data_IF_728886738886
#
_entry.id   IF_728886738886
#
_cell.length_a   1.000
_cell.length_b   1.000
_cell.length_c   1.000
_cell.angle_alpha   90.00
_cell.angle_beta   90.00
_cell.angle_gamma   90.00
#
_symmetry.space_group_name_H-M   'P 1'
#
loop_
_entity.id
_entity.type
_entity.pdbx_description
1 polymer ?
#
# COMPACT_ATOMS: atom_id res chain seq x y z
N UNK A 1 -15.09 14.58 -11.95
CA UNK A 1 -13.94 13.60 -11.26
C UNK A 1 -12.15 13.79 -12.55
N UNK A 2 -11.74 14.96 -11.84
CA UNK A 2 -9.98 15.26 -12.84
C UNK A 2 -9.62 14.42 -11.95
N UNK A 3 -8.67 13.11 -12.56
CA UNK A 3 -7.56 12.55 -11.52
C UNK A 3 -6.25 13.87 -12.62
N UNK A 4 -5.60 14.11 -11.44
CA UNK A 4 -4.22 15.06 -11.54
C UNK A 4 -3.28 13.99 -12.92
N UNK A 5 -2.02 14.71 -13.67
CA UNK A 5 -1.47 13.95 -14.47
C UNK A 5 -0.62 13.21 -13.45
N UNK A 6 -0.69 11.87 -13.70
CA UNK A 6 0.70 11.18 -12.66
C UNK A 6 1.91 11.25 -13.03
N UNK A 7 2.73 12.04 -12.25
CA UNK A 7 4.56 12.00 -12.74
C UNK A 7 5.18 10.98 -13.35
N UNK A 8 5.85 10.54 -14.26
CA UNK A 8 6.14 9.64 -14.82
C UNK A 8 6.90 8.47 -14.49
N UNK A 9 8.02 9.00 -13.02
CA UNK A 9 8.76 8.04 -12.45
C UNK A 9 7.90 7.40 -11.11
N UNK A 10 7.18 8.58 -10.70
CA UNK A 10 6.73 7.78 -9.82
C UNK A 10 5.44 6.65 -9.98
N UNK A 11 5.13 7.12 -11.48
CA UNK A 11 3.87 6.00 -12.09
C UNK A 11 4.67 4.79 -12.25
N UNK A 12 6.17 4.82 -12.43
CA UNK A 12 6.93 3.46 -13.22
C UNK A 12 7.18 2.70 -12.06
N UNK A 13 7.25 3.24 -10.90
CA UNK A 13 7.71 2.42 -9.35
C UNK A 13 6.33 1.40 -8.88
N UNK A 14 5.20 2.44 -9.25
CA UNK A 14 3.94 2.42 -8.43
C UNK A 14 3.43 0.83 -9.45
N UNK A 15 3.16 1.25 -10.67
CA UNK A 15 2.82 0.13 -11.65
C UNK A 15 3.67 -1.42 -11.46
N UNK A 16 4.68 -0.88 -11.33
CA UNK A 16 5.84 -2.40 -10.73
C UNK A 16 5.35 -3.01 -9.68
N UNK A 17 5.21 -2.12 -8.49
CA UNK A 17 4.74 -2.74 -7.02
C UNK A 17 3.01 -3.55 -7.32
N UNK A 18 2.42 -2.79 -8.19
CA UNK A 18 0.88 -3.32 -8.60
C UNK A 18 1.15 -4.47 -8.68
N UNK A 19 1.89 -4.61 -10.31
CA UNK A 19 2.06 -5.81 -11.22
C UNK A 19 2.62 -6.79 -10.38
N UNK A 20 3.52 -6.45 -9.29
CA UNK A 20 4.02 -7.52 -8.45
C UNK A 20 3.21 -8.20 -7.21
N UNK A 21 2.32 -7.04 -6.65
CA UNK A 21 0.71 -7.80 -5.59
C UNK A 21 0.12 -8.09 -6.81
N UNK A 22 -0.23 -8.19 -7.90
CA UNK A 22 -1.17 -8.73 -8.56
C UNK A 22 -0.64 -10.71 -8.98
N UNK A 23 0.40 -10.28 -9.00
CA UNK A 23 1.14 -11.54 -9.08
C UNK A 23 1.22 -12.37 -8.22
N UNK A 24 1.35 -11.78 -6.75
CA UNK A 24 1.15 -12.37 -5.95
C UNK A 24 -0.54 -13.67 -5.35
N UNK A 25 -1.18 -13.05 -6.49
CA UNK A 25 -2.59 -14.29 -6.20
C UNK A 25 -3.58 -14.08 -4.40
N UNK A 26 -3.45 -13.06 -4.41
CA UNK A 26 -3.92 -12.30 -2.55
C UNK A 26 -5.70 -11.80 -3.59
N UNK A 27 -5.72 -11.96 -4.80
CA UNK A 27 -6.94 -10.89 -5.13
C UNK A 27 -8.40 -11.71 -4.79
N UNK A 28 -8.62 -12.38 -4.05
CA UNK A 28 -9.79 -13.19 -3.42
C UNK A 28 -10.12 -12.56 -1.92
N UNK A 29 -9.02 -12.29 -1.30
CA UNK A 29 -9.21 -11.22 -0.59
C UNK A 29 -8.88 -9.97 -0.39
N UNK A 30 -8.09 -8.98 -1.63
CA UNK A 30 -7.70 -7.93 -1.54
C UNK A 30 -7.70 -7.20 -2.51
N UNK A 31 -8.05 -6.61 -2.92
CA UNK A 31 -8.20 -5.15 -4.33
C UNK A 31 -7.12 -4.40 -3.79
N UNK A 32 -6.47 -4.26 -5.12
CA UNK A 32 -5.62 -3.25 -5.50
C UNK A 32 -5.84 -2.30 -6.40
N UNK A 33 -5.75 -0.88 -6.25
CA UNK A 33 -5.44 0.11 -6.76
C UNK A 33 -4.27 1.53 -6.21
N UNK A 34 -4.06 1.85 -7.44
CA UNK A 34 -3.01 3.32 -7.13
C UNK A 34 -3.85 4.58 -6.60
N UNK A 35 -3.31 5.16 -6.06
CA UNK A 35 -3.95 6.52 -5.32
C UNK A 35 -2.94 7.33 -4.85
N UNK A 36 -3.09 8.44 -5.43
CA UNK A 36 -2.56 9.64 -4.78
C UNK A 36 -2.01 9.58 -3.15
N UNK A 37 -0.66 9.69 -2.95
CA UNK A 37 -0.42 9.73 -1.73
C UNK A 37 -0.54 11.50 -1.14
N UNK A 38 -1.82 11.99 -1.08
CA UNK A 38 -1.81 13.40 -0.96
C UNK A 38 -2.37 13.74 1.09
N UNK A 39 -1.69 13.92 1.65
CA UNK A 39 -2.19 13.98 2.91
C UNK A 39 -3.12 15.34 2.76
N UNK A 40 -4.42 15.68 3.12
CA UNK A 40 -5.21 16.81 3.29
C UNK A 40 -4.07 17.38 4.35
N UNK A 41 -4.20 19.04 4.07
CA UNK A 41 -3.32 19.64 5.62
C UNK A 41 -4.22 19.89 6.68
N UNK A 42 -4.67 18.88 7.07
CA UNK A 42 -5.51 19.99 8.70
C UNK A 42 -5.09 21.51 8.87
N UNK A 43 -5.77 21.93 8.93
CA UNK A 43 -5.99 23.14 9.30
C UNK A 43 -5.08 24.18 10.86
N UNK A 44 -3.30 24.03 10.31
CA UNK A 44 -3.18 25.06 11.59
C UNK A 44 -1.33 25.09 11.51
N UNK A 45 -1.12 26.66 10.95
CA UNK A 45 0.46 26.95 10.57
C UNK A 45 1.04 25.62 9.76
N UNK A 46 1.38 26.77 8.60
CA UNK A 46 2.17 26.53 7.12
C UNK A 46 1.96 24.90 6.93
N UNK A 47 0.98 25.09 5.65
CA UNK A 47 0.95 24.50 4.48
C UNK A 47 2.24 23.96 3.73
N UNK A 48 3.26 23.03 4.66
CA UNK A 48 4.42 22.61 3.74
C UNK A 48 3.91 21.73 3.01
N UNK A 49 4.00 21.77 1.40
CA UNK A 49 3.09 21.14 0.48
C UNK A 49 4.09 19.83 0.13
N UNK A 50 3.71 18.73 1.10
CA UNK A 50 4.36 17.77 0.79
C UNK A 50 3.93 17.11 -0.97
N UNK A 51 5.24 17.28 -1.40
CA UNK A 51 5.89 16.55 -2.95
C UNK A 51 4.01 15.62 -3.02
N UNK A 52 3.62 15.10 -4.27
CA UNK A 52 2.52 14.42 -4.78
C UNK A 52 3.37 12.91 -4.63
N UNK A 53 2.78 12.12 -3.90
CA UNK A 53 3.49 10.67 -3.44
C UNK A 53 2.42 9.93 -4.51
N UNK A 54 2.82 8.88 -4.82
CA UNK A 54 1.88 7.73 -4.99
C UNK A 54 2.04 6.29 -4.42
N UNK A 55 0.57 5.43 -4.03
CA UNK A 55 0.41 4.84 -2.73
C UNK A 55 -0.31 3.44 -4.13
N UNK A 56 0.52 2.29 -3.53
CA UNK A 56 -0.78 0.71 -3.91
C UNK A 56 -1.68 0.79 -2.54
N UNK A 57 -2.78 1.18 -2.52
CA UNK A 57 -3.80 0.55 -2.15
C UNK A 57 -4.09 -0.67 -2.21
N UNK A 58 -4.19 -1.58 -0.68
CA UNK A 58 -4.79 -3.17 -0.32
C UNK A 58 -5.99 -2.42 0.12
N UNK A 59 -7.11 -3.18 -0.33
CA UNK A 59 -8.11 -2.85 -0.01
C UNK A 59 -8.82 -4.63 0.55
N UNK A 60 -9.01 -4.46 1.62
CA UNK A 60 -9.58 -5.91 1.95
C UNK A 60 -11.23 -6.11 1.03
N UNK A 61 -11.23 -7.05 1.29
CA UNK A 61 -13.02 -7.28 0.25
C UNK A 61 -13.92 -7.23 0.72
N UNK A 62 -14.23 -8.17 1.90
CA UNK A 62 -15.55 -9.19 2.06
C UNK A 62 -15.64 -9.25 3.69
N UNK A 63 -14.47 -8.50 4.81
CA UNK A 63 -14.57 -8.44 6.04
C UNK A 63 -14.01 -9.23 6.91
N UNK A 64 -13.42 -10.43 6.43
CA UNK A 64 -12.65 -11.44 7.00
C UNK A 64 -11.45 -11.14 7.13
N UNK A 65 -10.80 -9.99 6.10
CA UNK A 65 -9.77 -9.03 6.85
C UNK A 65 -10.07 -7.53 7.20
N UNK A 66 -9.69 -6.64 8.10
CA UNK A 66 -9.54 -5.57 8.64
C UNK A 66 -8.35 -5.23 7.99
N UNK A 67 -7.85 -3.73 7.57
CA UNK A 67 -7.16 -2.95 7.36
C UNK A 67 -6.23 -3.12 8.08
N UNK A 68 -6.76 -2.67 9.68
CA UNK A 68 -5.54 -2.53 10.74
C UNK A 68 -5.02 -4.02 11.18
N UNK A 69 -6.10 -5.00 10.71
CA UNK A 69 -5.70 -6.79 11.32
C UNK A 69 -4.57 -6.93 10.22
N UNK A 70 -4.86 -6.20 9.05
CA UNK A 70 -3.68 -6.75 7.64
C UNK A 70 -2.12 -5.79 8.08
N UNK A 71 -2.39 -4.05 8.36
CA UNK A 71 -0.94 -3.54 8.88
C UNK A 71 0.01 -4.37 9.88
N UNK A 72 -1.08 -4.68 10.60
CA UNK A 72 -0.52 -5.71 12.10
C UNK A 72 0.36 -6.73 11.63
N UNK A 73 -0.56 -7.58 10.51
CA UNK A 73 0.51 -8.47 10.38
C UNK A 73 1.07 -8.67 8.95
N UNK A 74 1.07 -7.30 8.36
CA UNK A 74 2.34 -6.91 7.68
C UNK A 74 3.77 -6.72 8.42
N UNK A 75 3.55 -6.24 9.67
CA UNK A 75 5.20 -6.02 10.79
C UNK A 75 5.11 -7.26 11.24
N UNK A 76 3.82 -8.05 11.70
CA UNK A 76 4.17 -9.74 12.29
C UNK A 76 4.62 -10.73 11.56
N UNK A 77 4.58 -10.79 10.90
CA UNK A 77 4.70 -12.49 10.34
C UNK A 77 5.39 -12.50 8.76
N UNK A 78 5.82 -11.72 8.35
CA UNK A 78 7.06 -11.59 7.22
C UNK A 78 8.58 -11.67 7.91
N UNK A 79 9.91 -12.29 7.33
CA UNK A 79 10.92 -11.92 8.08
C UNK A 79 11.26 -10.54 8.18
N UNK A 80 11.21 -10.11 6.91
CA UNK A 80 11.45 -8.56 7.40
C UNK A 80 9.54 -7.46 7.69
N UNK A 81 9.89 -6.22 8.43
CA UNK A 81 8.70 -6.03 8.84
C UNK A 81 8.30 -5.14 7.80
N UNK A 82 6.95 -5.01 7.12
CA UNK A 82 6.45 -3.99 5.88
C UNK A 82 5.87 -3.10 7.06
N UNK A 83 6.25 -1.90 7.40
CA UNK A 83 5.30 -0.69 7.78
C UNK A 83 4.56 -0.04 6.86
N UNK A 84 3.45 0.19 6.83
CA UNK A 84 2.15 0.88 6.00
C UNK A 84 1.44 2.12 7.05
N UNK A 85 0.88 2.55 6.07
CA UNK A 85 0.06 3.68 6.68
C UNK A 85 -1.42 2.81 6.05
N UNK A 86 -2.30 3.49 7.27
CA UNK A 86 -3.76 2.83 6.87
C UNK A 86 -4.36 4.22 6.90
N UNK A 87 -5.37 4.46 5.62
CA UNK A 87 -6.65 5.40 5.25
C UNK A 87 -7.70 4.93 4.98
N UNK A 88 -8.56 5.60 5.41
CA UNK A 88 -10.24 5.10 4.92
C UNK A 88 -10.39 3.55 4.66
N UNK A 89 -9.61 2.53 5.54
CA UNK A 89 -9.73 1.49 5.34
C UNK A 89 -9.03 0.74 4.34
N UNK A 90 -7.72 1.51 4.35
CA UNK A 90 -7.02 0.71 2.84
C UNK A 90 -5.61 0.70 3.97
N UNK A 91 -5.07 -0.21 3.56
CA UNK A 91 -3.62 -0.31 3.69
C UNK A 91 -2.88 0.15 2.27
N UNK A 92 -1.74 1.11 2.70
CA UNK A 92 -1.43 2.12 1.85
C UNK A 92 0.47 1.86 1.91
N UNK A 93 1.05 1.23 0.54
CA UNK A 93 2.43 1.12 0.41
C UNK A 93 2.65 2.55 -0.44
N UNK A 94 3.78 3.23 0.38
CA UNK A 94 4.06 4.52 -0.41
C UNK A 94 5.26 4.02 -1.14
N UNK A 95 5.11 4.01 -2.52
CA UNK A 95 6.04 4.02 -3.04
C UNK A 95 7.79 4.66 -3.09
N UNK A 96 7.59 5.97 -2.64
CA UNK A 96 8.50 6.73 -2.23
C UNK A 96 9.48 6.06 -1.10
N UNK A 97 9.15 5.19 -0.11
CA UNK A 97 10.45 4.65 0.86
C UNK A 97 10.96 3.36 0.00
N UNK A 98 10.09 2.65 -1.17
CA UNK A 98 10.98 1.82 -1.73
C UNK A 98 11.91 1.78 -2.66
N UNK A 99 13.13 2.08 -2.23
CA UNK A 99 14.44 2.64 -3.22
C UNK A 99 15.03 1.35 -4.06
N UNK A 100 14.55 0.67 -4.19
CA UNK A 100 14.78 -0.74 -4.96
C UNK A 100 14.21 -1.86 -5.28
N UNK A 101 14.50 -2.31 -6.28
CA UNK A 101 13.68 -3.83 -7.17
C UNK A 101 13.18 -4.48 -5.56
N UNK A 102 14.35 -5.04 -5.48
CA UNK A 102 14.15 -5.61 -4.19
C UNK A 102 13.37 -5.54 -3.07
N UNK A 103 13.30 -4.22 -2.72
CA UNK A 103 12.20 -4.06 -1.54
C UNK A 103 10.54 -4.13 -2.24
N UNK A 104 10.38 -3.95 -3.17
CA UNK A 104 9.11 -4.69 -4.37
C UNK A 104 8.66 -6.00 -4.14
N UNK A 105 9.57 -6.84 -4.01
CA UNK A 105 9.52 -7.86 -3.93
C UNK A 105 9.24 -8.44 -2.93
N UNK A 106 10.16 -8.22 -1.67
CA UNK A 106 9.92 -8.18 -0.42
C UNK A 106 8.73 -7.88 -0.30
N UNK A 107 8.09 -6.47 -0.15
CA UNK A 107 6.41 -6.05 -0.05
C UNK A 107 5.12 -7.14 -0.99
N UNK A 108 5.96 -8.15 -1.74
CA UNK A 108 4.73 -8.15 -2.74
C UNK A 108 4.86 -9.24 -1.44
N UNK A 109 5.96 -10.22 -0.74
CA UNK A 109 6.05 -11.45 -0.16
C UNK A 109 5.38 -11.49 1.25
N UNK A 110 5.56 -10.34 1.31
CA UNK A 110 4.98 -9.82 3.11
C UNK A 110 3.41 -9.94 3.03
N UNK A 111 2.79 -9.35 1.97
CA UNK A 111 1.47 -9.05 1.56
C UNK A 111 0.72 -10.43 1.77
N UNK A 112 1.63 -11.60 1.07
CA UNK A 112 1.23 -12.71 0.89
C UNK A 112 0.36 -13.28 2.20
N UNK A 113 1.81 -13.32 2.63
CA UNK A 113 2.36 -14.24 4.29
C UNK A 113 1.13 -13.12 5.47
N UNK A 114 0.75 -12.04 5.71
CA UNK A 114 0.13 -10.58 6.12
C UNK A 114 -1.20 -11.07 5.68
N UNK A 115 -1.86 -11.66 4.59
CA UNK A 115 -3.09 -11.38 4.30
C UNK A 115 -3.39 -13.25 4.85
N UNK A 116 -2.47 -14.27 4.38
CA UNK A 116 -2.76 -15.73 4.59
C UNK A 116 -2.66 -15.46 6.79
N UNK A 117 -1.47 -14.44 7.39
CA UNK A 117 -2.70 -14.71 8.65
C UNK A 117 -3.40 -13.89 9.40
N UNK A 118 -3.88 -12.84 8.82
CA UNK A 118 -5.17 -12.18 9.07
C UNK A 118 -6.45 -12.59 8.56
N UNK A 119 -6.42 -13.85 7.99
CA UNK A 119 -7.50 -14.47 7.65
C UNK A 119 -7.86 -15.91 8.46
N UNK A 120 -7.10 -15.84 9.18
CA UNK A 120 -6.54 -17.03 10.03
C UNK A 120 -6.95 -16.74 12.08
N UNK A 121 -6.97 -15.51 11.82
CA UNK A 121 -7.45 -14.59 13.02
C UNK A 121 -8.60 -14.34 12.86
#
# INVERSE_FOLDING_TARGET
MTSRPVPVGAAKSTARLLRKLRESQCEEAVELQVVEGASTPGGGSLPTVEPPTFCVAVCPVDGRLSADGLKRALVQEPDTPVVTRVRHDQVLFDVRTLLRDTDLDLCASALVDAVRAGLRR
#
